data_IF_267897959085
#
_entry.id   IF_267897959085
#
_cell.length_a   1.000
_cell.length_b   1.000
_cell.length_c   1.000
_cell.angle_alpha   90.00
_cell.angle_beta   90.00
_cell.angle_gamma   90.00
#
_symmetry.space_group_name_H-M   'P 1'
#
loop_
_entity.id
_entity.type
_entity.pdbx_description
1 polymer ?
#
# COMPACT_ATOMS: atom_id res chain seq x y z
N UNK A 1 -25.09 -6.44 14.72
CA UNK A 1 -24.19 -6.43 15.29
C UNK A 1 -22.90 -5.82 15.16
N UNK A 2 -22.70 -4.42 16.48
CA UNK A 2 -21.89 -3.78 15.95
C UNK A 2 -20.32 -3.96 16.03
N UNK A 3 -20.06 -3.99 14.96
CA UNK A 3 -18.40 -4.38 15.40
C UNK A 3 -17.31 -3.61 14.09
N UNK A 4 -16.64 -2.76 15.37
CA UNK A 4 -15.55 -2.68 14.51
C UNK A 4 -14.26 -3.41 14.40
N UNK A 5 -13.46 -3.39 12.93
CA UNK A 5 -12.45 -4.47 12.39
C UNK A 5 -10.99 -3.84 12.55
N UNK A 6 -10.17 -3.74 13.06
CA UNK A 6 -8.73 -3.25 12.62
C UNK A 6 -7.90 -3.96 11.76
N UNK A 7 -7.60 -3.18 10.90
CA UNK A 7 -6.43 -4.28 10.07
C UNK A 7 -4.65 -3.33 9.53
N UNK A 8 -4.17 -4.28 9.90
CA UNK A 8 -2.95 -3.27 8.81
C UNK A 8 -2.19 -4.40 7.64
N UNK A 9 -2.35 -3.38 6.89
CA UNK A 9 -1.77 -4.29 5.54
C UNK A 9 -0.33 -3.72 5.75
N UNK A 10 0.69 -5.01 5.14
CA UNK A 10 2.21 -4.49 5.56
C UNK A 10 2.60 -5.27 4.50
N UNK A 11 4.27 -4.64 3.77
CA UNK A 11 4.59 -5.52 2.73
C UNK A 11 5.43 -4.26 2.02
N UNK A 12 6.25 -4.94 1.23
CA UNK A 12 6.74 -4.18 -0.10
C UNK A 12 6.28 -3.01 -0.21
N UNK A 13 7.02 -1.68 -0.99
CA UNK A 13 6.31 -0.90 -1.47
C UNK A 13 5.32 -1.50 -2.89
N UNK A 14 4.51 -1.01 -3.55
CA UNK A 14 4.26 -1.12 -4.74
C UNK A 14 3.42 -2.55 -5.10
N UNK A 15 3.02 -3.36 -4.04
CA UNK A 15 2.31 -4.17 -4.02
C UNK A 15 0.77 -4.16 -3.51
N UNK A 16 0.40 -3.22 -4.11
CA UNK A 16 -1.27 -2.62 -4.02
C UNK A 16 -2.03 -2.79 -2.98
N UNK A 17 -1.31 -2.27 -1.42
CA UNK A 17 -2.10 -2.21 -0.51
C UNK A 17 -3.05 -0.72 -0.08
N UNK A 18 -2.93 -0.31 -0.69
CA UNK A 18 -3.95 1.18 -0.69
C UNK A 18 -4.61 0.64 -2.08
N UNK A 19 -4.97 -0.08 -2.80
CA UNK A 19 -5.73 -0.45 -3.74
C UNK A 19 -6.41 -1.42 -3.29
N UNK A 20 -5.97 -2.25 -1.97
CA UNK A 20 -6.43 -3.97 -1.61
C UNK A 20 -7.70 -2.92 -0.95
N UNK A 21 -7.59 -1.64 0.10
CA UNK A 21 -8.60 -0.96 1.05
C UNK A 21 -9.07 -0.11 -0.08
N UNK A 22 -9.38 0.30 -1.06
CA UNK A 22 -10.20 0.76 -1.74
C UNK A 22 -10.81 -0.40 -2.71
N UNK A 23 -10.24 -1.47 -3.17
CA UNK A 23 -11.29 -2.48 -3.52
C UNK A 23 -12.36 -2.80 -2.42
N UNK A 24 -11.71 -3.25 -1.48
CA UNK A 24 -12.56 -3.63 -0.44
C UNK A 24 -13.53 -2.35 0.42
N UNK A 25 -13.27 -1.59 0.17
CA UNK A 25 -14.63 -0.21 0.88
C UNK A 25 -15.61 -0.69 -0.47
N UNK A 26 -15.46 -0.54 -1.54
CA UNK A 26 -15.94 -0.79 -2.40
C UNK A 26 -16.92 -2.41 -2.91
N UNK A 27 -16.37 -3.00 -2.46
CA UNK A 27 -17.27 -4.48 -2.49
C UNK A 27 -17.81 -4.63 -1.20
N UNK A 28 -17.53 -3.95 0.00
CA UNK A 28 -18.29 -4.34 0.93
C UNK A 28 -19.17 -2.99 1.02
N UNK A 29 -19.60 -1.90 -0.38
CA UNK A 29 -20.49 -0.91 -0.06
C UNK A 29 -20.41 0.03 0.84
N UNK A 30 -18.97 0.94 1.47
CA UNK A 30 -18.28 1.69 2.66
C UNK A 30 -18.12 2.98 2.28
N UNK A 31 -19.04 3.47 3.06
CA UNK A 31 -18.04 5.36 2.96
C UNK A 31 -16.91 5.26 2.96
N UNK A 32 -15.69 5.81 2.46
CA UNK A 32 -14.15 5.50 2.51
C UNK A 32 -13.84 7.22 3.03
N UNK A 33 -13.05 7.07 4.15
CA UNK A 33 -12.67 7.86 4.55
C UNK A 33 -10.95 7.89 4.88
N UNK A 34 -10.48 8.75 4.27
CA UNK A 34 -8.86 8.44 3.35
C UNK A 34 -8.41 9.46 4.01
N UNK A 35 -7.07 9.27 4.75
CA UNK A 35 -6.07 10.19 4.97
C UNK A 35 -5.18 9.19 4.73
N UNK A 36 -3.53 10.63 4.40
CA UNK A 36 -2.19 10.05 4.82
C UNK A 36 -1.61 10.43 5.67
N UNK A 37 -1.42 10.30 6.46
CA UNK A 37 -0.30 10.22 7.59
C UNK A 37 0.76 11.39 7.47
N UNK A 38 1.16 11.85 6.54
CA UNK A 38 1.38 13.13 5.81
C UNK A 38 0.67 14.57 6.30
N UNK A 39 -0.70 13.94 6.13
CA UNK A 39 -2.09 15.35 5.88
C UNK A 39 -1.94 15.35 7.56
N UNK A 40 -1.35 14.14 8.74
CA UNK A 40 -2.06 14.32 9.65
C UNK A 40 -0.29 14.89 10.33
N UNK A 41 0.65 15.16 10.21
CA UNK A 41 2.19 15.26 10.54
C UNK A 41 1.73 16.87 10.14
N UNK A 42 1.58 17.49 11.22
CA UNK A 42 1.75 19.06 11.04
C UNK A 42 3.27 19.95 11.55
N UNK A 43 3.11 21.18 11.12
CA UNK A 43 4.52 21.62 10.81
C UNK A 43 5.02 22.51 12.59
N UNK A 44 4.08 22.75 13.35
CA UNK A 44 3.36 23.39 14.25
C UNK A 44 3.36 22.56 15.54
N UNK A 45 3.96 22.90 16.41
CA UNK A 45 3.21 22.10 18.01
C UNK A 45 2.02 21.42 18.53
N UNK A 46 1.55 20.49 18.36
CA UNK A 46 0.30 20.32 18.37
C UNK A 46 -0.59 20.25 17.23
N UNK A 47 0.09 20.45 16.28
CA UNK A 47 -0.99 20.84 15.15
C UNK A 47 -1.20 19.13 14.71
N UNK A 48 -0.39 18.06 14.74
CA UNK A 48 -0.57 16.76 14.40
C UNK A 48 -1.62 16.24 14.90
N UNK A 49 -1.15 16.28 16.59
CA UNK A 49 -2.52 16.05 17.36
C UNK A 49 -3.76 16.18 17.04
N UNK A 50 -3.86 17.58 16.80
CA UNK A 50 -4.81 18.40 16.48
C UNK A 50 -6.09 17.62 14.85
N UNK A 51 -5.15 17.59 14.33
CA UNK A 51 -5.27 17.15 12.61
C UNK A 51 -5.62 15.42 12.97
N UNK A 52 -5.33 14.35 13.82
CA UNK A 52 -5.17 13.21 14.09
C UNK A 52 -6.64 13.19 14.87
N UNK A 53 -6.90 14.23 15.69
CA UNK A 53 -8.36 14.26 16.20
C UNK A 53 -9.52 14.28 15.64
N UNK A 54 -9.13 15.34 14.72
CA UNK A 54 -10.02 16.12 13.68
C UNK A 54 -10.42 14.64 12.26
N UNK A 55 -9.77 13.99 12.22
CA UNK A 55 -10.06 13.23 11.28
C UNK A 55 -10.38 11.79 12.05
N UNK A 56 -10.25 11.60 13.11
CA UNK A 56 -10.89 10.46 13.81
C UNK A 56 -12.52 10.61 13.97
N UNK A 57 -12.84 12.50 14.79
CA UNK A 57 -14.18 12.75 14.99
C UNK A 57 -14.83 13.06 13.68
N UNK A 58 -14.52 13.18 12.84
CA UNK A 58 -14.86 13.06 11.30
C UNK A 58 -15.33 11.71 11.28
N UNK A 59 -14.48 10.74 11.34
CA UNK A 59 -15.46 9.14 11.21
C UNK A 59 -16.42 8.84 12.22
N UNK A 60 -15.95 9.06 13.58
CA UNK A 60 -17.06 8.64 14.92
C UNK A 60 -18.59 9.73 13.99
N UNK A 61 -18.79 10.65 13.63
CA UNK A 61 -19.45 11.45 13.55
C UNK A 61 -20.47 11.16 12.05
N UNK A 62 -19.59 10.75 11.33
CA UNK A 62 -20.35 10.34 10.14
C UNK A 62 -21.66 9.39 10.23
N UNK A 63 -22.62 9.57 9.46
CA UNK A 63 -23.97 9.39 9.58
C UNK A 63 -24.02 8.08 8.95
N UNK A 64 -23.04 7.38 7.78
CA UNK A 64 -23.29 6.18 7.41
C UNK A 64 -23.20 5.01 7.70
N UNK A 65 -23.97 3.91 7.95
CA UNK A 65 -24.06 2.70 8.48
C UNK A 65 -22.84 1.82 8.44
N UNK A 66 -22.32 1.91 7.11
CA UNK A 66 -20.58 1.07 6.83
C UNK A 66 -19.79 2.16 6.74
N UNK A 67 -18.57 2.85 7.79
CA UNK A 67 -17.54 3.09 7.28
C UNK A 67 -16.01 2.36 6.99
N UNK A 68 -15.24 2.93 6.30
CA UNK A 68 -13.69 2.28 6.06
C UNK A 68 -12.94 3.76 6.24
N UNK A 69 -12.20 3.50 7.37
CA UNK A 69 -11.43 4.58 7.63
C UNK A 69 -10.01 3.90 7.28
N UNK A 70 -9.60 4.53 6.36
CA UNK A 70 -8.40 4.12 5.75
C UNK A 70 -7.19 5.38 6.01
N UNK A 71 -5.61 4.92 6.76
CA UNK A 71 -4.77 5.68 6.96
C UNK A 71 -3.61 4.96 5.36
N UNK A 72 -3.38 5.98 4.94
CA UNK A 72 -1.50 5.06 4.23
C UNK A 72 -0.33 5.81 5.07
N UNK A 73 0.51 4.98 4.74
CA UNK A 73 2.01 5.44 5.89
C UNK A 73 2.11 5.56 6.95
N UNK A 74 1.23 4.89 7.44
CA UNK A 74 0.81 4.90 9.00
C UNK A 74 2.03 4.50 9.91
N UNK A 75 3.18 4.14 9.35
CA UNK A 75 4.89 4.25 10.26
C UNK A 75 4.90 5.96 10.27
N UNK A 76 4.49 6.58 9.68
CA UNK A 76 5.03 7.89 9.77
C UNK A 76 4.07 8.34 11.29
N UNK A 77 3.22 8.16 11.55
CA UNK A 77 2.33 9.13 12.47
C UNK A 77 2.36 7.77 13.54
N UNK A 78 2.72 6.43 13.56
CA UNK A 78 2.40 5.47 14.66
C UNK A 78 3.99 4.68 15.01
N UNK A 79 5.10 5.42 14.66
CA UNK A 79 6.45 5.08 14.83
C UNK A 79 6.86 4.71 16.68
N UNK A 80 7.68 3.90 16.45
CA UNK A 80 7.94 3.60 18.46
C UNK A 80 8.54 5.24 18.76
N UNK A 81 8.19 4.91 19.47
CA UNK A 81 8.61 6.05 21.05
C UNK A 81 9.88 5.65 21.04
N UNK A 82 10.73 7.36 21.04
CA UNK A 82 11.68 6.85 21.91
C UNK A 82 12.43 7.54 22.81
N UNK A 83 13.03 6.90 23.46
CA UNK A 83 13.43 7.26 24.77
C UNK A 83 13.84 9.29 24.85
N UNK A 84 14.20 9.40 23.98
CA UNK A 84 15.02 11.10 24.04
C UNK A 84 14.26 11.98 23.92
N UNK A 85 14.39 13.18 24.81
CA UNK A 85 13.68 14.00 25.17
C UNK A 85 13.78 15.29 24.44
N UNK A 86 14.50 14.74 23.05
CA UNK A 86 13.81 15.76 21.76
C UNK A 86 12.93 16.41 22.03
N UNK A 87 13.01 17.85 21.49
CA UNK A 87 11.11 18.86 21.26
C UNK A 87 10.15 17.27 19.95
N UNK A 88 11.18 17.38 18.84
CA UNK A 88 10.60 16.65 17.76
C UNK A 88 9.88 15.11 18.43
N UNK A 89 10.94 14.60 19.44
CA UNK A 89 10.46 12.84 19.71
C UNK A 89 9.12 12.92 21.05
N UNK A 90 9.43 14.29 21.42
CA UNK A 90 8.12 14.41 22.28
C UNK A 90 7.09 14.36 22.00
N UNK A 91 6.88 14.73 20.36
CA UNK A 91 5.55 15.45 19.85
C UNK A 91 5.15 14.30 18.84
N UNK A 92 5.90 13.40 18.61
CA UNK A 92 5.63 12.12 18.09
C UNK A 92 5.01 11.24 19.14
N UNK A 93 5.74 10.91 20.12
CA UNK A 93 5.31 10.33 21.65
C UNK A 93 3.17 10.50 21.97
N UNK A 94 3.85 12.33 21.12
CA UNK A 94 2.44 12.47 21.79
C UNK A 94 0.93 12.44 20.83
N UNK A 95 1.37 12.08 19.99
CA UNK A 95 0.58 11.76 18.35
C UNK A 95 -0.09 10.10 18.36
N UNK A 96 1.71 9.41 19.00
CA UNK A 96 0.90 8.41 19.30
C UNK A 96 0.26 7.80 20.40
N UNK A 97 -0.01 8.72 21.40
CA UNK A 97 -0.92 8.36 22.25
C UNK A 97 -2.15 9.03 22.22
N UNK A 98 -2.35 10.28 21.30
CA UNK A 98 -3.96 10.48 20.34
C UNK A 98 -3.82 9.28 20.13
N UNK A 99 -3.43 8.81 18.88
CA UNK A 99 -3.75 7.53 18.46
C UNK A 99 -4.64 6.44 18.82
N UNK A 100 -3.60 6.25 19.77
CA UNK A 100 -4.06 5.34 20.92
C UNK A 100 -5.62 5.17 21.43
N UNK A 101 -5.70 7.08 21.69
CA UNK A 101 -6.73 6.97 22.55
C UNK A 101 -8.34 7.20 21.49
N UNK A 102 -7.50 7.69 20.48
CA UNK A 102 -8.60 7.70 19.35
C UNK A 102 -9.40 6.38 18.38
N UNK A 103 -8.42 5.65 18.65
CA UNK A 103 -8.49 4.38 17.84
C UNK A 103 -9.18 3.18 19.34
N UNK A 104 -9.28 3.96 20.47
CA UNK A 104 -10.28 3.09 21.78
C UNK A 104 -11.50 3.64 21.92
N UNK A 105 -11.34 5.08 21.77
CA UNK A 105 -12.79 5.77 21.31
C UNK A 105 -13.57 5.51 20.51
N UNK A 106 -12.87 5.11 19.11
CA UNK A 106 -13.54 4.90 18.24
C UNK A 106 -14.31 3.45 18.34
N UNK A 107 -13.65 2.22 18.86
CA UNK A 107 -14.21 1.28 19.34
C UNK A 107 -15.31 1.28 20.45
N UNK A 108 -15.32 1.96 21.54
CA UNK A 108 -16.26 2.36 22.53
C UNK A 108 -17.72 3.35 22.29
N UNK A 109 -17.09 3.86 21.27
CA UNK A 109 -18.69 4.93 20.83
C UNK A 109 -19.53 4.44 19.55
N UNK A 110 -18.70 3.46 19.25
CA UNK A 110 -19.22 2.62 17.65
C UNK A 110 -20.60 1.82 18.54
N UNK A 111 -21.76 2.48 18.42
CA UNK A 111 -23.14 1.58 19.08
C UNK A 111 -23.85 0.62 17.66
N UNK A 112 -23.79 1.62 16.94
CA UNK A 112 -24.68 1.01 15.49
C UNK A 112 -24.40 1.26 14.22
N UNK A 113 -22.77 1.24 13.88
CA UNK A 113 -22.35 1.23 12.89
C UNK A 113 -21.35 0.23 12.55
N UNK A 114 -21.38 -0.26 11.20
CA UNK A 114 -19.48 -1.49 11.15
C UNK A 114 -18.47 -0.32 10.61
N UNK A 115 -17.81 -0.61 11.51
CA UNK A 115 -16.37 0.79 11.44
C UNK A 115 -14.97 -0.61 10.87
N UNK A 116 -14.86 -0.45 9.84
CA UNK A 116 -12.94 -0.81 9.06
C UNK A 116 -12.19 -0.20 9.14
N UNK A 117 -11.29 -0.32 10.32
CA UNK A 117 -9.99 0.76 10.57
C UNK A 117 -8.78 -0.04 9.71
N UNK A 118 -8.48 0.41 8.45
CA UNK A 118 -7.36 -0.14 7.87
C UNK A 118 -6.08 0.94 7.64
N UNK A 119 -4.91 0.47 7.86
CA UNK A 119 -3.78 0.98 8.15
C UNK A 119 -2.87 0.48 6.92
N UNK A 120 -2.29 1.12 6.38
CA UNK A 120 -1.05 -0.08 5.79
C UNK A 120 0.35 0.68 6.32
N UNK A 121 1.51 0.31 6.10
CA UNK A 121 3.20 0.26 6.28
C UNK A 121 3.79 -0.43 4.71
N UNK A 122 4.88 0.07 4.93
CA UNK A 122 5.81 -0.52 4.17
C UNK A 122 7.08 -0.67 5.01
N UNK A 123 6.81 -0.51 6.57
CA UNK A 123 7.99 -1.06 7.62
C UNK A 123 7.23 -1.18 9.01
N UNK A 124 6.79 -2.53 9.06
CA UNK A 124 6.16 -2.83 10.26
C UNK A 124 6.75 -3.05 11.34
N UNK A 125 8.06 -3.16 11.54
CA UNK A 125 9.08 -2.92 12.60
C UNK A 125 9.28 -2.02 13.27
N UNK A 126 8.51 -0.47 12.68
CA UNK A 126 8.83 0.37 13.17
C UNK A 126 7.43 1.05 13.98
N UNK A 127 6.26 0.72 14.00
CA UNK A 127 5.20 0.82 14.22
C UNK A 127 5.27 0.68 15.91
N UNK A 128 5.13 1.37 16.77
CA UNK A 128 4.74 0.95 18.32
C UNK A 128 4.46 -0.47 18.01
N UNK A 129 4.53 -1.24 19.47
CA UNK A 129 4.23 -2.25 19.77
C UNK A 129 2.83 -2.29 20.26
N UNK A 130 2.63 -1.02 20.78
CA UNK A 130 0.83 -0.62 22.05
C UNK A 130 -0.19 -0.72 20.45
N UNK A 131 0.27 0.09 19.78
CA UNK A 131 -0.76 0.43 18.51
C UNK A 131 -0.77 -1.61 18.00
N UNK A 132 -0.07 -2.37 18.11
CA UNK A 132 -0.40 -3.62 17.22
C UNK A 132 -1.20 -4.41 18.70
N UNK A 133 -1.66 -4.06 19.55
CA UNK A 133 -2.43 -5.40 20.79
C UNK A 133 -3.46 -5.03 21.63
N UNK A 134 -4.25 -5.41 22.11
CA UNK A 134 -4.79 -5.28 22.91
C UNK A 134 -6.38 -4.78 22.04
N UNK A 135 -6.57 -5.74 20.89
CA UNK A 135 -7.95 -5.26 20.46
C UNK A 135 -8.08 -3.78 19.42
N UNK A 136 -6.94 -3.38 19.24
CA UNK A 136 -6.07 -2.42 17.98
C UNK A 136 -5.98 -2.85 16.38
N UNK A 137 -4.85 -2.36 16.05
CA UNK A 137 -4.38 -3.06 14.47
C UNK A 137 -3.43 -5.08 15.05
N UNK A 138 -4.69 -5.59 15.98
CA UNK A 138 -3.96 -6.99 15.70
C UNK A 138 -4.27 -7.78 14.97
N UNK A 139 -4.77 -7.62 13.96
CA UNK A 139 -4.71 -7.98 12.50
C UNK A 139 -4.27 -7.56 11.82
N UNK A 140 -3.09 -8.34 11.64
CA UNK A 140 -1.93 -7.76 10.38
C UNK A 140 -1.78 -8.74 9.61
N UNK A 141 -2.29 -8.54 8.16
CA UNK A 141 -2.25 -8.86 6.82
C UNK A 141 -0.91 -8.29 5.95
N UNK A 142 -0.28 -9.28 5.50
CA UNK A 142 0.87 -9.29 4.83
C UNK A 142 0.70 -9.30 3.52
N UNK A 143 1.04 -8.11 2.45
CA UNK A 143 1.02 -7.78 0.94
C UNK A 143 2.24 -8.21 0.30
N UNK A 144 2.37 -9.25 -0.06
CA UNK A 144 3.58 -9.91 -0.51
C UNK A 144 4.11 -9.35 -1.95
N UNK A 145 5.07 -9.95 -2.61
CA UNK A 145 5.12 -9.45 -4.38
C UNK A 145 4.13 -10.29 -4.56
N UNK A 146 3.66 -10.53 -5.75
CA UNK A 146 2.53 -10.85 -6.87
C UNK A 146 3.32 -12.72 -7.33
N UNK A 147 2.48 -13.24 -6.78
CA UNK A 147 2.51 -14.50 -7.47
C UNK A 147 2.91 -15.00 -8.88
N UNK A 148 3.05 -16.26 -9.73
CA UNK A 148 3.15 -16.47 -10.95
C UNK A 148 1.29 -16.31 -11.75
N UNK A 149 0.94 -16.37 -11.39
CA UNK A 149 -0.62 -15.92 -11.67
C UNK A 149 -1.06 -14.05 -11.94
N UNK A 150 -0.97 -13.83 -10.89
CA UNK A 150 -0.84 -12.21 -10.37
C UNK A 150 0.03 -11.30 -11.30
N UNK A 151 1.13 -12.21 -11.36
CA UNK A 151 1.89 -11.76 -12.64
C UNK A 151 1.86 -12.01 -13.98
N UNK A 152 1.28 -12.53 -14.27
CA UNK A 152 0.54 -13.32 -16.04
C UNK A 152 -1.07 -11.91 -16.29
N UNK A 153 -1.67 -11.69 -14.65
CA UNK A 153 -2.50 -10.75 -15.14
C UNK A 153 -2.29 -9.58 -15.39
N UNK A 154 -1.32 -9.35 -14.53
CA UNK A 154 -0.45 -7.47 -14.74
C UNK A 154 -0.39 -7.77 -16.36
N UNK A 155 0.53 -8.22 -16.76
CA UNK A 155 1.17 -8.53 -17.76
C UNK A 155 0.07 -8.41 -19.05
N UNK A 156 -0.84 -9.28 -18.90
CA UNK A 156 -2.01 -9.19 -19.58
C UNK A 156 -2.96 -8.34 -20.14
N UNK A 157 -2.66 -7.30 -18.88
CA UNK A 157 -3.60 -6.06 -18.74
C UNK A 157 -2.45 -5.32 -19.02
N UNK A 158 -1.73 -5.21 -19.07
CA UNK A 158 -0.66 -4.04 -19.54
C UNK A 158 -0.68 -4.48 -20.92
N UNK A 159 -0.09 -5.34 -21.32
CA UNK A 159 0.08 -5.91 -22.47
C UNK A 159 -0.68 -6.53 -24.02
N UNK A 160 -1.77 -6.45 -23.30
CA UNK A 160 -2.82 -7.82 -23.93
C UNK A 160 -3.82 -7.40 -24.66
N UNK A 161 -4.57 -5.71 -24.11
CA UNK A 161 -5.45 -5.06 -25.06
C UNK A 161 -4.58 -4.34 -26.47
N UNK A 162 -5.42 -3.34 -26.04
CA UNK A 162 -5.35 -1.89 -27.52
C UNK A 162 -4.02 -1.98 -27.75
N UNK A 163 -2.84 -1.93 -27.15
CA UNK A 163 -1.53 -1.66 -27.33
C UNK A 163 -0.97 -2.17 -27.99
N UNK A 164 -0.03 -1.49 -29.25
CA UNK A 164 0.41 -2.02 -30.19
C UNK A 164 0.58 -3.01 -30.59
N UNK A 165 0.06 -3.73 -31.97
CA UNK A 165 0.28 -5.26 -32.10
C UNK A 165 1.85 -5.79 -31.84
N UNK A 166 2.02 -7.00 -31.55
CA UNK A 166 3.06 -7.73 -30.83
C UNK A 166 3.78 -8.54 -32.46
N UNK A 167 4.71 -8.78 -32.20
CA UNK A 167 5.89 -9.69 -32.83
C UNK A 167 5.51 -10.98 -32.62
N UNK A 168 5.32 -11.77 -33.48
CA UNK A 168 5.19 -13.63 -33.23
C UNK A 168 6.24 -13.71 -32.40
N UNK A 169 7.46 -13.42 -32.02
CA UNK A 169 7.86 -13.82 -31.28
C UNK A 169 7.93 -13.24 -29.32
N UNK A 170 7.18 -12.18 -29.35
CA UNK A 170 7.04 -11.94 -28.18
C UNK A 170 6.34 -12.89 -27.21
N UNK A 171 6.77 -13.49 -26.27
CA UNK A 171 6.05 -14.13 -24.90
C UNK A 171 6.01 -13.82 -23.98
N UNK A 172 4.25 -13.34 -23.76
CA UNK A 172 3.94 -12.90 -22.62
C UNK A 172 3.78 -13.58 -21.35
N UNK A 173 4.12 -15.05 -21.41
CA UNK A 173 4.10 -16.25 -20.53
C UNK A 173 5.45 -16.28 -19.93
N UNK A 174 6.66 -15.90 -20.87
CA UNK A 174 7.89 -15.94 -20.31
C UNK A 174 8.26 -14.72 -19.65
N UNK A 175 7.63 -13.57 -19.87
CA UNK A 175 7.71 -12.10 -19.02
C UNK A 175 7.14 -12.27 -18.06
N UNK A 176 6.06 -12.95 -17.72
CA UNK A 176 5.26 -13.12 -16.24
C UNK A 176 6.35 -13.73 -15.64
N UNK A 177 7.09 -15.06 -16.15
CA UNK A 177 8.19 -15.61 -15.17
C UNK A 177 8.90 -14.85 -14.54
N UNK A 178 9.72 -14.03 -15.98
CA UNK A 178 11.39 -13.33 -16.25
C UNK A 178 10.20 -12.51 -14.57
N UNK A 179 9.42 -11.75 -14.37
CA UNK A 179 9.10 -11.14 -13.51
C UNK A 179 9.23 -10.75 -12.15
N UNK A 180 9.65 -12.46 -12.09
CA UNK A 180 10.02 -12.98 -10.37
C UNK A 180 10.67 -12.05 -9.39
N UNK A 181 10.13 -11.49 -8.39
CA UNK A 181 11.09 -10.44 -7.28
C UNK A 181 10.53 -9.18 -7.47
N UNK A 182 9.58 -8.67 -9.13
CA UNK A 182 8.90 -7.43 -9.22
C UNK A 182 7.66 -6.88 -8.35
N UNK A 183 7.63 -5.64 -8.11
CA UNK A 183 6.13 -5.99 -7.20
C UNK A 183 5.24 -5.43 -8.33
N UNK A 184 4.15 -5.60 -7.89
CA UNK A 184 3.00 -5.21 -8.80
C UNK A 184 3.42 -3.52 -9.76
N UNK A 185 3.68 -2.74 -9.33
CA UNK A 185 3.99 -1.09 -9.71
C UNK A 185 4.92 -1.26 -10.58
N UNK A 186 5.81 -2.08 -10.04
CA UNK A 186 7.12 -2.42 -11.24
C UNK A 186 7.05 -2.80 -12.40
N UNK A 187 5.88 -3.79 -11.89
CA UNK A 187 5.43 -4.96 -13.52
C UNK A 187 4.51 -3.74 -14.52
N UNK A 188 3.63 -3.02 -13.78
CA UNK A 188 2.92 -2.15 -14.33
C UNK A 188 3.77 -1.11 -15.67
N UNK A 189 4.63 -0.20 -15.09
CA UNK A 189 5.65 0.37 -14.88
C UNK A 189 6.32 -0.19 -16.13
N UNK A 190 6.82 -1.20 -16.13
CA UNK A 190 7.69 -2.62 -17.47
C UNK A 190 7.04 -2.32 -18.09
N UNK A 191 5.51 -3.12 -18.10
CA UNK A 191 4.76 -3.17 -19.18
C UNK A 191 4.67 -1.99 -20.38
N UNK A 192 4.26 -0.34 -19.39
CA UNK A 192 3.76 0.52 -19.93
C UNK A 192 5.47 1.40 -21.29
N UNK A 193 6.54 1.12 -20.11
CA UNK A 193 7.48 1.53 -21.13
C UNK A 193 7.62 0.01 -22.28
N UNK A 194 7.13 -1.10 -22.13
CA UNK A 194 7.43 -2.03 -23.61
C UNK A 194 6.48 -1.55 -24.22
N UNK A 195 4.98 -1.22 -24.18
CA UNK A 195 3.88 -0.69 -24.96
C UNK A 195 4.73 0.64 -25.82
N UNK A 196 5.54 1.51 -25.00
CA UNK A 196 5.65 2.79 -25.74
C UNK A 196 7.05 2.19 -26.72
N UNK A 197 7.67 1.43 -26.58
CA UNK A 197 8.86 1.38 -27.70
C UNK A 197 8.55 1.34 -29.14
N UNK A 198 7.06 0.71 -29.60
CA UNK A 198 7.17 1.23 -31.22
C UNK A 198 6.71 2.61 -31.06
N UNK A 199 6.07 3.40 -30.61
CA UNK A 199 5.47 4.64 -30.44
C UNK A 199 6.56 5.57 -30.94
N UNK A 200 8.04 5.35 -30.10
CA UNK A 200 8.88 5.74 -30.34
C UNK A 200 9.63 5.45 -31.20
N UNK A 201 9.81 4.26 -31.67
CA UNK A 201 10.25 3.44 -32.99
C UNK A 201 9.72 4.85 -34.32
N UNK A 202 8.10 4.70 -34.31
CA UNK A 202 7.63 5.38 -35.14
C UNK A 202 7.83 6.59 -35.62
N UNK A 203 8.00 7.02 -34.43
CA UNK A 203 8.17 8.70 -34.48
C UNK A 203 9.63 8.84 -34.86
N UNK A 204 10.61 8.50 -34.88
CA UNK A 204 11.85 8.45 -35.54
C UNK A 204 11.65 7.89 -37.06
N UNK A 205 11.39 7.04 -37.36
CA UNK A 205 11.23 6.25 -38.68
C UNK A 205 10.20 6.79 -39.77
N UNK A 206 8.86 7.30 -39.31
CA UNK A 206 8.06 7.23 -40.11
C UNK A 206 7.01 6.09 -40.08
N UNK A 207 7.44 4.60 -39.65
CA UNK A 207 6.96 3.16 -40.36
C UNK A 207 5.81 3.02 -39.12
N UNK A 208 5.10 2.35 -39.47
CA UNK A 208 4.55 1.51 -38.56
C UNK A 208 5.27 0.55 -38.06
N UNK A 209 5.13 0.12 -36.48
CA UNK A 209 5.94 -0.80 -35.63
C UNK A 209 4.83 -1.23 -34.13
N UNK A 210 5.33 -2.42 -34.09
CA UNK A 210 4.94 -3.52 -33.27
C UNK A 210 5.93 -3.73 -32.21
N UNK A 211 5.47 -4.06 -31.01
CA UNK A 211 6.57 -4.44 -29.80
C UNK A 211 7.13 -5.70 -30.05
N UNK A 212 8.19 -5.73 -30.10
CA UNK A 212 9.45 -6.69 -30.04
C UNK A 212 9.89 -7.65 -28.69
N UNK A 213 10.43 -9.11 -28.90
CA UNK A 213 11.16 -9.27 -28.43
C UNK A 213 12.39 -8.47 -27.53
N UNK A 214 13.15 -8.02 -27.99
CA UNK A 214 14.23 -6.82 -28.37
C UNK A 214 13.80 -5.58 -27.35
N UNK A 215 12.74 -5.24 -27.56
CA UNK A 215 11.89 -4.15 -26.76
C UNK A 215 11.90 -4.54 -25.63
N UNK A 216 11.52 -5.34 -25.23
CA UNK A 216 11.42 -6.75 -23.66
C UNK A 216 12.48 -7.03 -22.77
N UNK A 217 13.43 -6.89 -23.55
CA UNK A 217 15.42 -7.41 -22.94
C UNK A 217 15.53 -5.79 -22.55
N UNK A 218 15.64 -4.81 -23.61
CA UNK A 218 16.16 -3.51 -23.12
C UNK A 218 15.47 -2.74 -22.35
N UNK A 219 13.98 -3.29 -22.07
CA UNK A 219 13.10 -2.67 -20.61
C UNK A 219 13.65 -2.91 -19.46
N UNK A 220 13.54 -4.72 -19.52
CA UNK A 220 13.63 -5.42 -18.19
C UNK A 220 15.16 -5.25 -17.98
N UNK A 221 16.46 -5.09 -18.70
CA UNK A 221 17.82 -4.69 -18.45
C UNK A 221 18.13 -3.45 -17.78
N UNK A 222 17.29 -1.92 -18.68
CA UNK A 222 17.16 -0.75 -17.63
C UNK A 222 16.13 -0.80 -16.57
N UNK A 223 15.48 -1.87 -16.33
CA UNK A 223 15.03 -1.65 -14.72
C UNK A 223 14.92 -2.82 -14.22
N UNK A 224 15.61 -3.08 -13.32
CA UNK A 224 15.79 -3.63 -11.74
C UNK A 224 14.42 -3.99 -11.38
N UNK A 225 14.34 -4.86 -10.16
CA UNK A 225 13.42 -5.05 -9.20
C UNK A 225 13.46 -3.32 -8.39
N UNK A 226 11.98 -2.83 -8.24
CA UNK A 226 12.28 -2.24 -7.01
C UNK A 226 12.51 -2.61 -5.06
N UNK A 227 12.43 -4.15 -5.08
CA UNK A 227 12.33 -4.74 -3.64
C UNK A 227 13.99 -5.14 -4.00
N UNK A 228 14.57 -4.81 -3.10
CA UNK A 228 16.26 -5.77 -2.68
C UNK A 228 15.63 -7.00 -2.00
N UNK A 229 16.70 -8.12 -1.87
CA UNK A 229 16.61 -9.36 -1.58
C UNK A 229 16.85 -9.09 -0.02
N UNK A 230 17.22 -7.75 0.77
CA UNK A 230 17.90 -7.65 2.04
C UNK A 230 15.85 -7.18 2.65
N UNK A 231 15.49 -6.29 1.87
CA UNK A 231 14.11 -5.96 2.10
C UNK A 231 13.18 -7.12 2.00
N UNK A 232 13.29 -7.87 1.35
CA UNK A 232 12.81 -9.23 1.49
C UNK A 232 12.70 -10.09 2.75
N UNK A 233 14.20 -10.58 3.31
CA UNK A 233 14.62 -11.10 4.08
C UNK A 233 13.69 -10.57 5.30
N UNK A 234 13.98 -9.31 5.45
CA UNK A 234 13.42 -8.51 7.01
C UNK A 234 11.58 -8.76 6.66
N UNK A 235 10.72 -8.99 5.69
CA UNK A 235 9.15 -8.96 5.76
C UNK A 235 9.33 -10.63 6.35
N UNK A 236 9.77 -11.65 5.62
CA UNK A 236 10.19 -12.53 6.19
C UNK A 236 10.82 -13.25 7.68
N UNK A 237 11.97 -12.17 8.23
CA UNK A 237 11.98 -12.32 9.74
C UNK A 237 10.92 -12.03 10.08
N UNK A 238 10.23 -10.55 10.11
CA UNK A 238 9.25 -10.23 10.67
C UNK A 238 7.77 -11.18 10.76
N UNK A 239 7.62 -11.96 10.19
CA UNK A 239 6.44 -13.03 9.70
C UNK A 239 6.67 -13.91 10.39
N UNK A 240 7.85 -14.41 10.47
CA UNK A 240 8.26 -15.61 11.23
C UNK A 240 8.14 -15.14 12.84
N UNK A 241 8.73 -14.15 13.50
CA UNK A 241 8.13 -13.95 14.72
C UNK A 241 6.91 -13.44 15.20
N UNK A 242 5.79 -13.28 14.03
CA UNK A 242 4.29 -13.41 14.42
C UNK A 242 3.87 -14.40 14.21
N UNK A 243 4.50 -16.03 13.77
CA UNK A 243 4.04 -17.30 13.73
C UNK A 243 3.29 -17.47 12.46
N UNK A 244 3.90 -16.33 11.49
CA UNK A 244 3.01 -17.09 10.14
C UNK A 244 4.27 -17.69 9.02
#
# INVERSE_FOLDING_TARGET
PNRTIQILLYGPPGTGKTMFAEALANELNMTMHRCKASEIIGSYLGESTRNMRAYMDGIINDESPRILAFIDEFDAVAGMRTGHNSGADGEMNRVVNELLQCIDAMVQSNKDKCIVFVATTNRPWSIDPAILRGKRLDTQIYVGLPDLEARRFLVQKGLGGSVPPKSPDVDLEQLAKRLQGYSSADISTICEKIADQPLFRHFRTGMPSCVTQRDIERVLAANPTSVSPELEGRYLAYNRKKGF
#
